data_IF_374400336462
#
_entry.id   IF_374400336462
#
_cell.length_a   1.000
_cell.length_b   1.000
_cell.length_c   1.000
_cell.angle_alpha   90.00
_cell.angle_beta   90.00
_cell.angle_gamma   90.00
#
_symmetry.space_group_name_H-M   'P 1'
#
loop_
_entity.id
_entity.type
_entity.pdbx_description
1 polymer ?
#
# COMPACT_ATOMS: atom_id res chain seq x y z
N UNK A 1 -67.17 28.66 18.23
CA UNK A 1 -67.18 29.74 19.03
C UNK A 1 -65.47 29.90 19.16
N UNK A 2 -65.32 31.37 19.17
CA UNK A 2 -63.64 31.90 19.15
C UNK A 2 -63.11 31.40 18.08
N UNK A 3 -62.41 31.98 17.41
CA UNK A 3 -61.72 33.59 17.13
C UNK A 3 -61.08 34.07 17.64
N UNK A 4 -59.42 34.58 16.68
CA UNK A 4 -58.76 34.92 17.12
C UNK A 4 -57.58 34.94 17.91
N UNK A 5 -56.01 35.08 17.82
CA UNK A 5 -55.49 35.92 16.49
C UNK A 5 -54.00 35.70 16.52
N UNK A 6 -53.22 35.56 15.54
CA UNK A 6 -51.66 35.59 15.53
C UNK A 6 -52.18 36.73 14.19
N UNK A 7 -50.95 37.73 14.17
CA UNK A 7 -50.43 39.46 13.92
C UNK A 7 -49.63 38.83 12.83
N UNK A 8 -49.59 38.97 11.65
CA UNK A 8 -48.24 39.42 10.67
C UNK A 8 -47.94 40.31 10.49
N UNK A 9 -47.17 41.22 10.71
CA UNK A 9 -46.72 42.43 10.41
C UNK A 9 -45.19 42.71 9.21
N UNK A 10 -45.66 42.93 8.36
CA UNK A 10 -44.61 43.05 6.84
C UNK A 10 -43.53 44.02 7.24
N UNK A 11 -42.66 43.80 7.00
CA UNK A 11 -41.41 45.14 6.48
C UNK A 11 -40.59 44.51 5.92
N UNK A 12 -41.25 44.78 4.40
CA UNK A 12 -40.19 45.70 3.08
C UNK A 12 -38.90 45.76 2.86
N UNK A 13 -38.05 44.75 2.56
CA UNK A 13 -36.34 44.96 2.27
C UNK A 13 -36.58 45.22 0.42
N UNK A 14 -37.15 45.89 -0.37
CA UNK A 14 -36.83 45.86 -2.13
C UNK A 14 -34.86 45.86 -1.50
N UNK A 15 -34.30 45.08 -1.69
CA UNK A 15 -32.79 45.26 -2.64
C UNK A 15 -32.55 45.12 -3.78
N UNK A 16 -32.48 46.25 -4.68
CA UNK A 16 -32.26 46.41 -6.00
C UNK A 16 -30.64 45.76 -6.47
N UNK A 17 -30.98 44.05 -6.97
CA UNK A 17 -29.97 43.81 -7.79
C UNK A 17 -29.44 44.59 -9.23
N UNK A 18 -28.75 45.44 -8.99
CA UNK A 18 -27.81 45.67 -9.95
C UNK A 18 -26.08 46.15 -10.34
N UNK A 19 -25.74 45.49 -10.07
CA UNK A 19 -24.29 45.17 -10.40
C UNK A 19 -23.16 44.36 -10.62
N UNK A 20 -23.80 43.34 -11.78
CA UNK A 20 -22.60 42.12 -11.85
C UNK A 20 -22.31 41.95 -13.29
N UNK A 21 -21.38 42.11 -13.28
CA UNK A 21 -20.69 42.45 -15.44
C UNK A 21 -21.29 40.98 -15.86
N UNK A 22 -21.23 41.03 -17.09
CA UNK A 22 -21.58 39.97 -17.96
C UNK A 22 -20.53 38.59 -17.85
N UNK A 23 -20.54 37.39 -18.00
CA UNK A 23 -19.49 36.27 -17.62
C UNK A 23 -19.05 35.69 -19.03
N UNK A 24 -18.46 37.22 -19.95
CA UNK A 24 -18.17 36.94 -21.79
C UNK A 24 -16.65 36.84 -21.63
N UNK A 25 -16.04 37.53 -20.52
CA UNK A 25 -14.64 38.00 -20.44
C UNK A 25 -13.74 36.91 -19.54
N UNK A 26 -13.65 35.60 -19.81
CA UNK A 26 -12.86 35.01 -19.70
C UNK A 26 -12.04 34.25 -20.30
N UNK A 27 -10.87 34.32 -20.61
CA UNK A 27 -9.92 33.80 -21.67
C UNK A 27 -9.85 32.87 -21.68
N UNK A 28 -10.46 31.71 -22.49
CA UNK A 28 -10.51 30.50 -22.55
C UNK A 28 -9.18 29.70 -22.82
N UNK A 29 -8.67 29.06 -21.72
CA UNK A 29 -7.07 28.40 -21.83
C UNK A 29 -7.34 27.34 -22.66
N UNK A 30 -7.04 27.52 -23.90
CA UNK A 30 -6.69 25.97 -24.96
C UNK A 30 -6.07 25.14 -24.73
N UNK A 31 -6.38 23.76 -24.29
CA UNK A 31 -5.87 22.34 -23.81
C UNK A 31 -5.05 21.87 -25.31
N UNK A 32 -3.58 22.64 -25.22
CA UNK A 32 -3.39 22.10 -26.27
C UNK A 32 -3.58 20.42 -26.13
N UNK A 33 -3.70 19.08 -26.35
CA UNK A 33 -3.63 18.15 -26.82
C UNK A 33 -2.55 17.66 -27.23
N UNK A 34 -1.55 17.45 -26.51
CA UNK A 34 0.22 16.68 -27.36
C UNK A 34 -0.88 15.25 -27.63
N UNK A 35 -0.41 15.10 -29.30
CA UNK A 35 -0.51 14.02 -30.03
C UNK A 35 0.65 13.38 -29.83
N UNK A 36 1.18 12.76 -29.47
CA UNK A 36 2.38 11.71 -29.97
C UNK A 36 2.29 11.08 -31.11
N UNK A 37 2.83 11.16 -32.18
CA UNK A 37 2.39 9.73 -33.26
C UNK A 37 3.26 8.71 -32.40
N UNK A 38 2.22 7.56 -32.10
CA UNK A 38 3.11 5.96 -31.99
C UNK A 38 3.57 5.61 -33.28
N UNK A 39 4.69 5.27 -33.22
CA UNK A 39 5.15 4.42 -34.51
C UNK A 39 4.72 2.89 -34.39
N UNK A 40 4.23 2.63 -35.11
CA UNK A 40 3.77 1.44 -35.24
C UNK A 40 4.92 0.78 -36.17
N UNK A 41 5.45 -0.30 -35.49
CA UNK A 41 6.62 -1.25 -36.02
C UNK A 41 5.56 -2.54 -36.69
N UNK A 42 5.26 -3.12 -37.97
CA UNK A 42 4.98 -3.34 -38.26
C UNK A 42 5.63 -5.14 -38.10
N UNK A 43 4.94 -6.02 -37.31
CA UNK A 43 5.76 -7.41 -37.28
C UNK A 43 6.55 -7.91 -38.35
N UNK A 44 7.42 -8.51 -38.08
CA UNK A 44 7.92 -9.85 -39.55
C UNK A 44 7.11 -10.71 -39.83
N UNK A 45 6.76 -11.15 -40.89
CA UNK A 45 5.87 -12.42 -40.67
C UNK A 45 7.02 -13.12 -41.05
N UNK A 46 7.13 -14.60 -40.29
CA UNK A 46 7.70 -15.79 -40.57
C UNK A 46 7.20 -16.72 -39.02
N UNK A 47 6.09 -16.86 -38.85
CA UNK A 47 5.43 -18.02 -38.48
C UNK A 47 5.16 -19.27 -39.75
N UNK A 48 5.90 -20.32 -39.68
CA UNK A 48 5.75 -21.78 -39.96
C UNK A 48 4.61 -22.27 -39.64
N UNK A 49 3.72 -22.87 -39.88
CA UNK A 49 2.47 -23.63 -39.86
C UNK A 49 3.16 -25.16 -39.21
N UNK A 50 3.43 -25.03 -38.56
CA UNK A 50 3.67 -26.89 -37.57
C UNK A 50 1.96 -27.82 -37.97
N UNK A 51 2.02 -28.34 -38.94
CA UNK A 51 0.96 -29.48 -39.20
C UNK A 51 1.12 -30.46 -37.55
N UNK A 52 -0.54 -30.71 -37.74
CA UNK A 52 -0.81 -32.21 -36.46
C UNK A 52 -0.81 -33.37 -37.12
N UNK A 53 0.33 -34.28 -36.45
CA UNK A 53 -0.54 -35.65 -36.19
C UNK A 53 -1.19 -35.90 -36.06
N UNK A 54 -2.98 -36.37 -36.03
CA UNK A 54 -3.59 -37.55 -35.75
C UNK A 54 -2.81 -38.62 -34.56
N UNK A 55 -2.94 -39.39 -33.82
CA UNK A 55 -3.36 -40.44 -33.83
C UNK A 55 -3.47 -40.28 -31.88
N UNK A 56 -4.48 -41.32 -31.88
CA UNK A 56 -4.34 -42.29 -30.28
C UNK A 56 -4.61 -41.97 -28.79
N UNK A 57 -5.66 -41.87 -28.21
CA UNK A 57 -6.44 -41.78 -26.98
C UNK A 57 -6.11 -43.34 -26.30
N UNK A 58 -5.07 -43.22 -25.31
CA UNK A 58 -6.05 -44.34 -24.01
C UNK A 58 -6.42 -43.63 -23.14
N UNK A 59 -7.50 -44.37 -22.18
CA UNK A 59 -8.30 -43.66 -21.28
C UNK A 59 -7.40 -44.01 -19.98
N UNK A 60 -7.21 -43.03 -19.26
CA UNK A 60 -7.05 -43.29 -17.55
C UNK A 60 -7.70 -42.55 -16.87
N UNK A 61 -8.61 -42.95 -16.25
CA UNK A 61 -9.45 -41.83 -15.11
C UNK A 61 -8.56 -41.98 -13.79
N UNK A 62 -7.99 -40.47 -13.74
CA UNK A 62 -7.43 -40.30 -12.36
C UNK A 62 -7.44 -39.13 -12.24
N UNK A 63 -8.54 -39.21 -10.99
CA UNK A 63 -9.40 -37.81 -10.11
C UNK A 63 -8.26 -37.07 -9.63
N UNK A 64 -8.23 -36.05 -9.75
CA UNK A 64 -7.10 -34.70 -9.21
C UNK A 64 -7.37 -35.21 -7.81
N UNK A 65 -6.26 -35.13 -7.41
CA UNK A 65 -5.76 -34.94 -5.97
C UNK A 65 -6.15 -33.56 -5.30
N UNK A 66 -7.27 -33.94 -4.73
CA UNK A 66 -7.81 -32.58 -3.82
C UNK A 66 -6.41 -31.82 -3.26
N UNK A 67 -5.95 -31.04 -3.45
CA UNK A 67 -4.78 -30.46 -3.06
C UNK A 67 -5.37 -29.52 -1.74
N UNK A 68 -5.60 -30.56 -0.53
CA UNK A 68 -5.39 -29.80 0.87
C UNK A 68 -4.65 -29.12 1.35
N UNK A 69 -4.61 -28.01 0.72
CA UNK A 69 -3.85 -26.80 1.27
C UNK A 69 -3.20 -27.10 2.70
N UNK A 70 -2.70 -27.57 3.12
CA UNK A 70 -2.28 -27.91 4.30
C UNK A 70 -1.27 -26.55 4.47
N UNK A 71 -2.20 -25.51 5.70
CA UNK A 71 -1.22 -24.05 5.85
C UNK A 71 0.20 -24.56 6.50
N UNK A 72 1.32 -24.88 5.37
CA UNK A 72 2.58 -24.52 5.80
C UNK A 72 3.12 -23.80 6.61
N UNK A 73 3.13 -23.74 7.70
CA UNK A 73 4.12 -22.74 8.24
C UNK A 73 5.38 -22.09 7.40
N UNK A 74 5.61 -20.98 6.58
CA UNK A 74 6.64 -20.17 5.79
C UNK A 74 7.78 -20.69 6.44
N UNK A 75 8.81 -21.75 5.99
CA UNK A 75 9.82 -22.14 6.22
C UNK A 75 10.86 -21.09 6.62
N UNK A 76 11.71 -20.42 7.99
CA UNK A 76 12.68 -19.50 8.18
C UNK A 76 13.56 -19.13 7.04
N UNK A 77 13.52 -18.01 6.69
CA UNK A 77 14.37 -17.87 6.07
C UNK A 77 15.71 -18.27 5.82
N UNK A 78 17.21 -18.47 4.61
CA UNK A 78 17.80 -19.15 4.52
C UNK A 78 19.01 -18.38 5.57
N UNK A 79 19.94 -19.03 6.96
CA UNK A 79 20.49 -18.01 7.43
C UNK A 79 21.44 -17.46 6.65
N UNK A 80 21.58 -16.07 6.38
CA UNK A 80 23.14 -15.25 5.37
C UNK A 80 24.17 -16.10 6.09
N UNK A 81 24.85 -16.26 4.68
CA UNK A 81 26.10 -17.03 4.79
C UNK A 81 27.49 -15.69 4.52
N UNK A 82 27.11 -14.72 3.51
CA UNK A 82 28.05 -13.55 3.53
C UNK A 82 28.39 -12.69 4.73
N UNK A 83 29.83 -12.61 5.11
CA UNK A 83 30.77 -11.82 6.27
C UNK A 83 30.33 -10.30 5.93
N UNK A 84 29.80 -9.92 6.56
CA UNK A 84 29.30 -8.48 7.35
C UNK A 84 30.26 -7.76 7.13
N UNK A 85 30.12 -6.78 5.80
CA UNK A 85 31.33 -4.76 5.66
C UNK A 85 30.89 -4.19 6.40
N UNK A 86 30.95 -3.71 7.38
CA UNK A 86 30.59 -2.50 8.24
C UNK A 86 31.61 -1.62 7.95
N UNK A 87 31.26 -0.14 7.47
CA UNK A 87 32.35 1.15 7.37
C UNK A 87 32.80 1.04 8.89
N UNK A 88 33.70 1.54 8.96
CA UNK A 88 34.69 1.88 10.28
C UNK A 88 33.57 3.46 10.84
N UNK A 89 33.32 4.31 10.11
CA UNK A 89 32.28 4.75 10.65
C UNK A 89 31.00 4.66 11.32
N UNK A 90 30.23 3.50 10.78
CA UNK A 90 28.98 2.72 11.13
C UNK A 90 29.55 1.67 12.76
N UNK A 91 30.81 1.19 12.86
CA UNK A 91 30.83 0.82 14.14
C UNK A 91 31.43 1.59 15.38
N UNK A 92 31.85 2.78 14.97
CA UNK A 92 32.00 4.15 16.19
C UNK A 92 30.77 4.68 16.34
N UNK A 93 29.51 4.82 15.41
CA UNK A 93 28.36 5.45 15.64
C UNK A 93 27.37 4.74 16.15
N UNK A 94 27.52 3.50 15.61
CA UNK A 94 26.15 2.38 15.97
C UNK A 94 26.13 2.18 17.59
N UNK A 95 26.87 2.13 18.56
CA UNK A 95 27.08 2.40 19.81
C UNK A 95 26.55 3.37 20.25
N UNK A 96 26.94 4.50 20.25
CA UNK A 96 26.20 5.80 20.20
C UNK A 96 24.68 5.88 20.09
N UNK A 97 24.20 5.57 19.05
CA UNK A 97 22.92 5.40 18.25
C UNK A 97 21.60 4.67 19.36
N UNK A 98 22.75 3.35 19.60
CA UNK A 98 22.22 2.20 20.27
C UNK A 98 21.77 3.20 21.95
N UNK A 99 22.57 3.80 22.27
CA UNK A 99 22.40 4.36 23.80
C UNK A 99 20.87 5.05 24.00
N UNK A 100 21.09 6.08 23.13
CA UNK A 100 19.83 6.71 22.81
C UNK A 100 17.92 6.09 23.10
N UNK A 101 17.33 7.12 23.49
CA UNK A 101 16.45 6.40 24.62
C UNK A 101 15.25 6.10 23.24
N UNK A 102 14.92 6.88 22.14
CA UNK A 102 14.05 6.24 21.56
C UNK A 102 14.45 6.41 19.96
N UNK A 103 13.93 5.37 18.98
CA UNK A 103 14.29 5.02 17.73
C UNK A 103 13.18 5.04 16.42
N UNK A 104 13.30 5.62 15.70
CA UNK A 104 12.52 5.22 14.28
C UNK A 104 13.32 4.95 13.16
N UNK A 105 11.67 3.72 12.90
CA UNK A 105 12.99 3.35 11.42
C UNK A 105 11.42 3.25 10.25
N UNK A 106 12.26 3.63 9.26
CA UNK A 106 11.52 3.83 7.85
C UNK A 106 11.52 2.56 7.29
N UNK A 107 10.54 1.59 7.39
CA UNK A 107 10.45 0.01 6.62
C UNK A 107 9.72 -0.18 5.62
N UNK A 108 10.13 -1.36 4.96
CA UNK A 108 9.41 -1.09 3.73
C UNK A 108 8.78 -2.50 3.37
N UNK A 109 7.30 -2.36 3.25
CA UNK A 109 6.63 -3.49 3.07
C UNK A 109 5.90 -3.27 1.46
N UNK A 110 6.21 -4.82 0.58
CA UNK A 110 6.20 -4.20 -0.61
C UNK A 110 6.01 -3.12 -1.39
N UNK A 111 7.50 -2.55 -1.04
CA UNK A 111 8.32 -1.93 -1.52
C UNK A 111 7.75 -0.35 -1.14
N UNK A 112 6.65 -0.46 -0.12
CA UNK A 112 6.55 1.10 0.13
C UNK A 112 7.15 1.77 1.45
N UNK A 113 7.41 2.79 1.63
CA UNK A 113 7.82 3.16 2.97
C UNK A 113 6.91 3.32 3.86
N UNK A 114 6.97 2.98 5.32
CA UNK A 114 6.24 3.26 6.21
C UNK A 114 7.15 4.15 7.65
N UNK A 115 7.21 5.07 8.13
CA UNK A 115 7.72 5.50 8.86
C UNK A 115 7.36 5.54 10.41
N UNK A 116 7.79 4.48 11.31
CA UNK A 116 7.20 4.03 12.49
C UNK A 116 8.17 4.09 13.68
N UNK A 117 7.77 4.38 15.01
CA UNK A 117 8.28 4.24 15.92
C UNK A 117 7.80 2.51 16.90
N UNK A 118 7.98 2.53 18.13
CA UNK A 118 7.25 1.19 18.81
C UNK A 118 6.44 1.90 19.27
N UNK A 119 5.18 0.93 19.44
CA UNK A 119 3.83 1.26 19.86
C UNK A 119 2.76 1.76 18.87
N UNK A 120 3.41 2.49 17.58
CA UNK A 120 2.30 2.94 16.16
C UNK A 120 1.90 1.81 15.70
N UNK A 121 0.61 1.76 15.32
CA UNK A 121 -0.58 1.07 14.15
C UNK A 121 -0.28 1.75 13.11
N UNK A 122 -0.06 0.43 11.95
CA UNK A 122 0.07 0.80 10.72
C UNK A 122 -1.24 0.35 9.95
N UNK A 123 -1.90 1.14 9.42
CA UNK A 123 -2.86 0.34 8.43
C UNK A 123 -2.51 0.13 6.91
N UNK A 124 -2.29 -0.82 6.53
CA UNK A 124 -1.76 -1.50 5.40
C UNK A 124 -3.23 -1.57 3.99
N UNK A 125 -2.24 -0.89 2.84
CA UNK A 125 -3.93 -0.31 1.85
C UNK A 125 -3.62 -2.01 1.36
N UNK A 126 -3.80 -3.07 1.81
CA UNK A 126 -4.36 -4.13 0.85
C UNK A 126 -3.98 -5.34 2.04
N UNK A 127 -4.97 -6.44 2.01
CA UNK A 127 -5.27 -7.89 2.81
C UNK A 127 -3.86 -8.92 2.50
N UNK A 128 -2.84 -8.35 3.96
CA UNK A 128 -2.50 -9.16 3.70
C UNK A 128 -2.54 -10.78 3.62
N UNK A 129 -2.21 -11.95 2.50
CA UNK A 129 -2.59 -13.37 3.30
C UNK A 129 -1.68 -13.74 3.73
N UNK A 130 -2.30 -15.05 4.28
CA UNK A 130 -1.17 -15.89 5.33
C UNK A 130 -1.26 -15.61 6.68
N UNK A 131 -2.17 -14.25 6.96
CA UNK A 131 -1.21 -13.48 8.31
C UNK A 131 -3.05 -14.02 9.14
N UNK A 132 -2.55 -14.34 10.00
CA UNK A 132 -3.78 -14.53 11.50
C UNK A 132 -3.54 -13.01 12.32
N UNK A 133 -4.96 -12.58 13.05
CA UNK A 133 -4.57 -11.89 14.11
C UNK A 133 -3.45 -12.54 15.20
N UNK A 134 -2.82 -11.85 15.75
CA UNK A 134 -1.50 -12.32 16.43
C UNK A 134 -0.67 -12.37 15.94
N UNK A 135 -0.14 -13.26 15.18
CA UNK A 135 1.20 -13.35 14.31
C UNK A 135 2.03 -12.05 14.71
N UNK A 136 3.41 -12.85 14.62
CA UNK A 136 4.39 -11.28 14.58
C UNK A 136 5.15 -12.07 13.74
N UNK A 137 5.56 -10.74 12.68
CA UNK A 137 5.96 -10.65 11.63
C UNK A 137 7.43 -9.76 11.61
N UNK A 138 8.73 -10.17 11.39
CA UNK A 138 10.23 -9.48 10.87
C UNK A 138 10.15 -8.67 9.84
N UNK A 139 9.96 -7.54 10.55
CA UNK A 139 10.33 -7.12 9.23
C UNK A 139 11.82 -6.53 8.84
N UNK A 140 12.13 -7.26 7.83
CA UNK A 140 13.60 -7.52 7.34
C UNK A 140 14.40 -6.09 6.62
N UNK A 141 13.24 -5.18 5.66
CA UNK A 141 13.94 -4.28 5.25
C UNK A 141 13.62 -3.09 5.32
N UNK A 142 14.64 -2.30 6.01
CA UNK A 142 14.78 -0.61 6.58
C UNK A 142 15.24 -0.05 5.72
N UNK A 143 15.19 1.40 5.66
CA UNK A 143 15.55 2.34 4.26
C UNK A 143 16.77 3.33 5.22
N UNK A 144 16.03 3.64 6.67
CA UNK A 144 16.45 4.10 7.37
C UNK A 144 16.72 3.89 8.76
N UNK A 145 17.42 4.22 9.77
CA UNK A 145 17.20 4.24 11.19
C UNK A 145 17.70 5.03 11.94
N UNK A 146 16.84 5.37 13.11
CA UNK A 146 17.67 6.31 13.23
C UNK A 146 16.93 7.08 14.77
N UNK A 147 17.90 7.90 16.08
CA UNK A 147 17.11 8.47 16.98
C UNK A 147 17.30 9.91 16.50
N UNK A 148 17.07 10.71 17.27
CA UNK A 148 17.53 11.95 17.30
C UNK A 148 18.45 12.47 16.75
N UNK A 149 19.55 12.16 17.33
CA UNK A 149 20.52 12.90 16.68
C UNK A 149 21.77 11.68 15.76
N UNK A 150 21.54 10.72 15.66
CA UNK A 150 22.19 9.95 14.67
C UNK A 150 21.24 9.14 14.03
N UNK A 151 21.36 8.80 12.78
CA UNK A 151 20.79 8.03 11.60
C UNK A 151 21.44 7.48 10.48
N UNK A 152 21.69 6.15 11.11
CA UNK A 152 21.73 4.87 9.91
C UNK A 152 20.99 5.17 8.78
N UNK A 153 21.84 4.90 7.31
CA UNK A 153 21.31 5.40 5.63
C UNK A 153 21.65 3.92 5.51
N UNK A 154 20.71 3.58 4.69
CA UNK A 154 21.20 2.48 4.19
C UNK A 154 21.45 2.68 2.39
N UNK A 155 22.08 2.23 1.67
CA UNK A 155 22.61 1.78 0.16
C UNK A 155 22.21 0.61 -0.22
N UNK A 156 20.94 0.21 -1.06
CA UNK A 156 19.62 0.45 -0.52
C UNK A 156 18.92 0.94 0.83
N UNK A 157 19.23 -0.46 1.31
CA UNK A 157 18.38 -0.91 2.58
C UNK A 157 19.66 -1.34 3.78
N UNK A 158 19.26 -1.36 4.91
CA UNK A 158 19.96 -1.39 6.47
C UNK A 158 20.21 -2.78 6.27
N UNK A 159 21.13 -3.28 6.74
CA UNK A 159 21.50 -5.03 6.62
C UNK A 159 20.16 -5.34 7.69
N UNK A 160 19.94 -6.65 7.58
CA UNK A 160 19.06 -7.07 8.60
C UNK A 160 19.24 -7.65 10.01
N UNK A 161 20.64 -7.54 9.97
CA UNK A 161 21.59 -7.91 11.11
C UNK A 161 21.57 -6.69 12.05
N UNK A 162 21.82 -5.90 11.69
CA UNK A 162 21.79 -4.68 12.70
C UNK A 162 20.44 -4.23 13.48
N UNK A 163 19.54 -4.74 12.84
CA UNK A 163 18.30 -4.13 13.77
C UNK A 163 17.60 -5.73 13.84
N UNK A 164 16.42 -5.67 14.53
CA UNK A 164 15.23 -6.16 15.01
C UNK A 164 14.10 -5.52 14.57
N UNK A 165 13.38 -5.48 13.82
CA UNK A 165 12.17 -5.26 13.58
C UNK A 165 10.79 -5.64 13.87
N UNK A 166 10.23 -5.90 15.06
CA UNK A 166 9.37 -6.78 14.69
C UNK A 166 7.61 -6.24 14.95
N UNK A 167 6.57 -6.75 14.23
CA UNK A 167 5.44 -6.09 13.97
C UNK A 167 4.02 -7.25 14.27
N UNK A 168 3.18 -7.36 15.23
CA UNK A 168 2.22 -7.89 15.50
C UNK A 168 1.12 -7.50 14.44
N UNK A 169 0.91 -8.56 13.99
CA UNK A 169 -0.72 -8.32 12.95
C UNK A 169 -2.13 -8.40 14.23
N UNK A 170 -2.50 -7.34 14.24
CA UNK A 170 -3.76 -7.27 14.84
C UNK A 170 -5.41 -7.76 14.32
N UNK A 171 -4.60 -7.46 13.13
CA UNK A 171 -6.32 -8.09 12.30
C UNK A 171 -6.32 -7.18 10.75
N UNK A 172 -7.60 -8.10 10.65
CA UNK A 172 -7.96 -6.93 8.92
C UNK A 172 -9.49 -6.03 9.82
N UNK A 173 -9.44 -5.12 8.94
CA UNK A 173 -10.74 -3.94 8.86
C UNK A 173 -11.08 -3.96 7.69
N UNK A 174 -12.10 -3.66 7.06
CA UNK A 174 -12.92 -3.20 5.94
C UNK A 174 -13.12 -1.73 5.78
N UNK A 175 -13.13 -1.13 4.56
CA UNK A 175 -14.06 0.23 4.70
C UNK A 175 -15.69 0.07 4.77
N UNK A 176 -16.65 1.25 5.03
CA UNK A 176 -17.69 1.32 4.51
C UNK A 176 -17.80 0.50 2.81
N UNK A 177 -19.00 -0.13 2.54
CA UNK A 177 -19.20 -0.22 1.25
C UNK A 177 -19.43 1.39 0.38
N UNK A 178 -18.71 1.28 -0.52
CA UNK A 178 -19.09 2.21 -1.63
C UNK A 178 -19.64 1.45 -3.04
N UNK A 179 -20.57 2.17 -3.64
CA UNK A 179 -21.49 1.59 -4.63
C UNK A 179 -20.88 2.70 -6.09
N UNK A 180 -19.94 2.36 -6.71
CA UNK A 180 -20.46 2.87 -8.19
C UNK A 180 -21.17 2.70 -9.11
N UNK A 181 -21.64 3.65 -9.29
CA UNK A 181 -22.93 3.33 -10.62
C UNK A 181 -21.82 3.82 -11.91
N UNK A 182 -22.09 3.03 -12.91
CA UNK A 182 -21.64 3.37 -13.83
C UNK A 182 -23.32 3.34 -14.95
N UNK A 183 -23.51 4.47 -15.65
CA UNK A 183 -24.42 4.44 -16.22
C UNK A 183 -24.20 5.53 -17.24
N UNK A 184 -24.76 5.48 -19.11
CA UNK A 184 -24.60 6.38 -19.98
C UNK A 184 -25.37 7.20 -20.10
N UNK A 185 -25.39 8.46 -20.80
CA UNK A 185 -26.61 9.16 -21.34
C UNK A 185 -27.63 8.74 -22.12
N UNK A 186 -29.09 8.75 -22.17
CA UNK A 186 -29.86 8.12 -22.79
C UNK A 186 -30.09 6.67 -22.64
N UNK A 187 -29.01 5.95 -21.55
CA UNK A 187 -29.47 4.51 -21.19
C UNK A 187 -30.09 4.49 -20.15
N UNK A 188 -31.21 3.36 -19.82
CA UNK A 188 -31.78 3.21 -18.31
C UNK A 188 -31.01 1.92 -17.77
N UNK A 189 -29.66 1.30 -18.61
CA UNK A 189 -29.30 0.64 -17.95
C UNK A 189 -28.10 1.12 -17.23
N UNK A 190 -28.02 1.01 -15.54
CA UNK A 190 -26.87 1.12 -14.66
C UNK A 190 -25.99 0.32 -13.92
N UNK A 191 -25.08 0.18 -14.12
CA UNK A 191 -24.00 -0.64 -13.70
C UNK A 191 -23.57 -0.46 -12.35
N UNK A 192 -24.10 -1.27 -11.43
CA UNK A 192 -23.90 -1.10 -9.94
C UNK A 192 -22.64 -1.64 -9.71
N UNK A 193 -21.42 -0.90 -8.96
CA UNK A 193 -20.28 -1.71 -8.88
C UNK A 193 -19.97 -1.60 -7.16
N UNK A 194 -20.18 -2.47 -6.47
CA UNK A 194 -19.96 -2.29 -5.00
C UNK A 194 -18.22 -2.94 -4.62
N UNK A 195 -17.81 -2.11 -3.73
CA UNK A 195 -16.71 -2.12 -3.39
C UNK A 195 -16.33 -2.47 -1.80
N UNK A 196 -15.74 -2.77 -1.30
CA UNK A 196 -15.24 -3.24 0.01
C UNK A 196 -14.06 -3.43 0.40
N UNK A 197 -13.31 -2.49 -0.12
CA UNK A 197 -11.84 -3.21 0.43
C UNK A 197 -11.41 -3.71 1.80
N UNK A 198 -10.47 -4.09 2.31
CA UNK A 198 -10.04 -5.10 3.44
C UNK A 198 -8.49 -4.45 3.55
N UNK A 199 -8.01 -3.84 5.04
CA UNK A 199 -6.89 -3.37 5.27
C UNK A 199 -6.14 -4.59 6.41
N UNK A 200 -5.26 -4.29 6.09
CA UNK A 200 -4.37 -5.06 7.09
C UNK A 200 -3.82 -4.16 8.41
N UNK A 201 -4.42 -4.36 10.04
CA UNK A 201 -3.88 -3.64 10.83
C UNK A 201 -2.39 -4.40 11.38
N UNK A 202 -1.37 -3.74 11.65
CA UNK A 202 -0.33 -4.00 12.13
C UNK A 202 0.33 -3.02 13.35
N UNK A 203 0.32 -3.37 14.32
CA UNK A 203 1.22 -2.92 15.43
C UNK A 203 2.66 -3.14 15.69
N UNK A 204 3.48 -2.53 15.41
CA UNK A 204 5.22 -2.50 15.82
C UNK A 204 5.50 -2.69 17.35
N UNK A 205 5.40 -3.74 17.72
CA UNK A 205 5.94 -4.80 18.79
C UNK A 205 7.43 -3.90 20.00
N UNK A 206 8.69 -4.37 19.04
CA UNK A 206 9.38 -4.36 19.58
C UNK A 206 10.99 -3.38 18.03
N UNK A 207 11.72 -2.71 18.65
CA UNK A 207 12.30 -2.22 17.58
C UNK A 207 13.93 -2.33 18.35
N UNK A 208 14.68 -3.40 18.17
CA UNK A 208 15.78 -3.13 19.16
C UNK A 208 17.29 -2.75 17.86
N UNK A 209 18.26 -2.75 18.49
CA UNK A 209 19.61 -2.57 17.24
C UNK A 209 20.79 -3.46 17.99
N UNK A 210 21.27 -4.16 17.43
CA UNK A 210 21.64 -5.30 17.44
C UNK A 210 23.51 -4.47 17.64
N UNK A 211 24.23 -5.16 18.71
CA UNK A 211 25.46 -4.59 19.18
C UNK A 211 26.37 -5.06 18.33
N UNK A 212 27.50 -4.63 17.63
CA UNK A 212 28.67 -4.83 17.04
C UNK A 212 29.17 -6.09 17.85
N UNK A 213 28.82 -6.38 19.20
CA UNK A 213 29.06 -7.45 19.83
C UNK A 213 28.60 -8.90 19.42
N UNK A 214 27.41 -8.25 19.21
CA UNK A 214 26.13 -9.47 18.92
C UNK A 214 26.32 -10.03 17.34
N UNK A 215 26.96 -9.32 16.23
CA UNK A 215 27.03 -9.30 15.42
C UNK A 215 28.28 -10.62 14.94
N UNK A 216 29.30 -10.77 15.77
CA UNK A 216 30.74 -11.31 15.29
C UNK A 216 30.49 -12.78 16.11
N UNK A 217 29.18 -13.06 16.80
CA UNK A 217 29.44 -14.18 17.43
C UNK A 217 28.25 -15.28 16.07
#
# INVERSE_FOLDING_TARGET
>A
MLSRTVRRSLIDTRITFSALPPTFLLPNRARYINSTPQHVESPPASFNSSTLPTAASPASTSSPPRVLTKRSVPEPPAPITTPIALSESVKELLPLLATQPSHYVSAHIHGKPYLVTVGDMLRLPFHMPGVVPGDVLRLNRASSLGSRDYTLKGTPYVDERLFECRARVMGTEAEPMRTKEKTKRRNRKIKIVKSKLKFTILRISELKLNTIEELEQ
#
